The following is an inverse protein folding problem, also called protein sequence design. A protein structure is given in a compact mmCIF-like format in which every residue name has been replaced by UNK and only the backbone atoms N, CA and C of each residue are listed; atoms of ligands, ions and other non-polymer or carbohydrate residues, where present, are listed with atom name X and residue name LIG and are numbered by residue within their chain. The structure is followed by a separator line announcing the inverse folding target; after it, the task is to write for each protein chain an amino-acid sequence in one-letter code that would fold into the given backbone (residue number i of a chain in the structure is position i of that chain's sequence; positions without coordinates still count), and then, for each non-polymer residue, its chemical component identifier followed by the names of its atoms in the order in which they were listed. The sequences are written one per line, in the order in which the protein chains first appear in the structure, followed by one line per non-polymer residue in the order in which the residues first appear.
data_IF_920881666871
#
_entry.id   IF_920881666871
#
_cell.length_a   1.000
_cell.length_b   1.000
_cell.length_c   1.000
_cell.angle_alpha   90.00
_cell.angle_beta   90.00
_cell.angle_gamma   90.00
#
_symmetry.space_group_name_H-M   'P 1'
#
loop_
_entity.id
_entity.type
_entity.pdbx_description
1 polymer ?
#
# COMPACT_ATOMS: atom_id res chain seq x y z
N UNK A 1 -4.61 -0.45 43.39
CA UNK A 1 -5.10 -0.06 42.47
C UNK A 1 -3.72 1.28 41.76
N UNK A 2 -3.71 1.15 40.88
CA UNK A 2 -2.57 1.96 40.07
C UNK A 2 -3.15 2.63 38.98
N UNK A 3 -3.41 3.84 38.98
CA UNK A 3 -4.10 4.80 38.17
C UNK A 3 -3.51 4.71 37.06
N UNK A 4 -3.65 4.64 35.56
CA UNK A 4 -2.52 5.47 34.62
C UNK A 4 -3.27 6.67 33.95
N UNK A 5 -2.50 7.65 34.34
CA UNK A 5 -3.38 8.93 33.62
C UNK A 5 -2.68 9.02 32.31
N UNK A 6 -3.35 9.03 31.22
CA UNK A 6 -3.04 9.53 29.42
C UNK A 6 -3.75 10.82 29.41
N UNK A 7 -2.59 11.47 29.02
CA UNK A 7 -2.07 12.91 28.29
C UNK A 7 -2.72 12.77 27.00
N UNK A 8 -4.10 13.60 27.01
CA UNK A 8 -4.81 13.89 25.84
C UNK A 8 -4.31 15.56 25.53
N UNK A 9 -2.88 14.80 23.82
CA UNK A 9 -2.32 15.71 23.37
C UNK A 9 -3.82 16.54 22.65
N UNK A 10 -4.15 17.50 22.75
CA UNK A 10 -5.08 18.02 21.78
C UNK A 10 -4.09 18.91 20.48
N UNK A 11 -4.56 18.52 19.31
CA UNK A 11 -3.99 19.33 18.27
C UNK A 11 -4.82 20.64 17.52
N UNK A 12 -4.39 21.68 17.78
CA UNK A 12 -5.41 22.66 17.21
C UNK A 12 -4.82 22.90 16.14
N UNK A 13 -5.43 22.85 15.07
CA UNK A 13 -5.51 22.86 13.85
C UNK A 13 -5.60 25.02 13.53
N UNK A 14 -4.78 25.08 12.83
CA UNK A 14 -5.22 26.69 12.72
C UNK A 14 -5.18 27.04 11.16
N UNK A 15 -6.52 27.42 10.53
CA UNK A 15 -6.59 27.49 9.44
C UNK A 15 -6.24 28.87 9.10
N UNK A 16 -5.23 29.05 8.41
CA UNK A 16 -5.27 30.52 7.70
C UNK A 16 -6.09 30.61 6.52
N UNK A 17 -7.47 31.52 6.79
CA UNK A 17 -7.83 31.67 5.91
C UNK A 17 -7.89 33.21 5.22
N UNK A 18 -7.20 33.27 4.14
CA UNK A 18 -6.74 34.76 3.55
C UNK A 18 -7.65 35.47 3.01
N UNK A 19 -8.48 36.07 4.28
CA UNK A 19 -9.77 37.11 3.55
C UNK A 19 -9.33 38.29 3.07
N UNK A 20 -9.27 38.75 2.22
CA UNK A 20 -8.73 40.64 1.62
C UNK A 20 -10.51 40.67 1.74
N UNK A 21 -10.36 42.04 2.39
CA UNK A 21 -11.73 42.94 2.59
C UNK A 21 -11.46 43.65 1.81
N UNK A 22 -12.67 44.86 1.53
CA UNK A 22 -13.42 45.75 0.37
C UNK A 22 -12.25 47.20 0.20
N UNK A 23 -12.16 47.49 -0.59
CA UNK A 23 -12.32 49.24 -1.08
C UNK A 23 -13.26 49.85 -1.62
N UNK A 24 -13.75 51.14 -1.27
CA UNK A 24 -15.08 51.14 -1.52
C UNK A 24 -14.83 52.15 -2.58
N UNK A 25 -15.67 52.36 -3.31
CA UNK A 25 -16.13 52.89 -4.93
C UNK A 25 -15.75 54.66 -4.11
N UNK A 26 -15.44 55.68 -5.56
CA UNK A 26 -16.82 56.89 -6.07
C UNK A 26 -16.66 56.42 -7.72
N UNK A 27 -17.70 56.71 -7.89
CA UNK A 27 -18.37 57.08 -9.55
C UNK A 27 -17.58 58.86 -9.89
N UNK A 28 -17.66 59.31 -11.16
CA UNK A 28 -18.45 58.86 -12.01
C UNK A 28 -17.91 59.56 -13.42
N UNK A 29 -18.03 58.89 -15.09
CA UNK A 29 -18.53 59.29 -16.32
C UNK A 29 -17.47 59.54 -17.31
N UNK A 30 -18.09 59.81 -18.26
CA UNK A 30 -18.22 59.10 -19.43
C UNK A 30 -17.13 59.10 -20.75
N UNK A 31 -17.76 58.20 -22.02
CA UNK A 31 -17.52 57.67 -23.21
C UNK A 31 -16.10 56.76 -23.52
N UNK A 32 -15.78 56.31 -24.42
CA UNK A 32 -16.50 55.80 -25.79
C UNK A 32 -16.06 54.77 -26.74
N UNK A 33 -16.94 53.93 -27.27
CA UNK A 33 -16.28 52.76 -28.22
C UNK A 33 -14.61 52.46 -28.42
N UNK A 34 -14.46 50.96 -28.66
CA UNK A 34 -13.59 50.45 -29.04
C UNK A 34 -14.01 48.81 -29.07
N UNK A 35 -14.04 48.05 -30.70
CA UNK A 35 -14.05 46.77 -30.52
C UNK A 35 -12.57 46.38 -30.86
N UNK A 36 -12.35 45.29 -30.20
CA UNK A 36 -10.95 44.47 -30.23
C UNK A 36 -11.33 43.04 -29.97
N UNK A 37 -11.23 42.23 -31.18
CA UNK A 37 -11.62 40.67 -30.87
C UNK A 37 -10.07 40.34 -30.52
N UNK A 38 -10.41 39.23 -28.87
CA UNK A 38 -9.21 38.75 -28.48
C UNK A 38 -9.74 36.87 -28.87
N UNK A 39 -9.08 35.98 -29.37
CA UNK A 39 -9.69 34.45 -29.19
C UNK A 39 -10.38 33.83 -27.98
N UNK A 40 -10.60 32.80 -28.11
CA UNK A 40 -10.77 31.78 -26.77
C UNK A 40 -9.55 31.22 -26.76
N UNK A 41 -8.84 31.73 -25.57
CA UNK A 41 -7.40 30.40 -25.23
C UNK A 41 -8.20 29.49 -25.04
N UNK A 42 -7.97 28.28 -25.87
CA UNK A 42 -8.07 26.38 -25.93
C UNK A 42 -7.19 26.42 -24.47
N UNK A 43 -8.26 26.24 -23.45
CA UNK A 43 -7.67 25.53 -22.48
C UNK A 43 -7.18 23.65 -22.55
N UNK A 44 -6.43 24.48 -23.17
CA UNK A 44 -5.65 22.53 -23.18
C UNK A 44 -5.72 21.81 -21.82
N UNK A 45 -7.19 21.13 -21.77
CA UNK A 45 -7.58 20.21 -20.91
C UNK A 45 -5.90 18.90 -20.60
N UNK A 46 -5.48 19.24 -20.24
CA UNK A 46 -4.03 18.33 -20.01
C UNK A 46 -4.74 17.40 -19.27
N UNK A 47 -5.21 15.80 -20.21
CA UNK A 47 -5.70 14.96 -19.66
C UNK A 47 -5.22 14.20 -18.85
N UNK A 48 -5.40 14.19 -17.75
CA UNK A 48 -5.60 12.74 -16.42
C UNK A 48 -4.82 11.57 -16.98
N UNK A 49 -4.05 11.60 -17.90
CA UNK A 49 -4.01 10.03 -18.81
C UNK A 49 -4.49 8.82 -16.97
N UNK A 50 -5.45 8.52 -17.28
CA UNK A 50 -5.54 7.46 -16.38
C UNK A 50 -4.22 6.48 -16.36
N UNK A 51 -3.67 5.96 -15.55
CA UNK A 51 -2.62 4.83 -16.15
C UNK A 51 -3.47 3.09 -15.77
N UNK A 52 -2.94 2.66 -17.22
CA UNK A 52 -3.66 1.39 -17.38
C UNK A 52 -3.61 0.72 -16.04
N UNK A 53 -5.01 -0.22 -16.17
CA UNK A 53 -4.44 -0.92 -14.53
C UNK A 53 -3.73 -1.96 -14.53
N UNK A 54 -3.30 -1.95 -12.90
CA UNK A 54 -1.67 -2.84 -13.68
C UNK A 54 -2.12 -4.12 -13.26
N UNK A 55 -1.45 -5.02 -14.11
CA UNK A 55 -1.53 -6.01 -14.47
C UNK A 55 -1.10 -7.07 -13.34
N UNK A 56 -1.68 -8.69 -13.33
CA UNK A 56 -1.54 -9.61 -12.71
C UNK A 56 -0.26 -10.18 -13.11
N UNK A 57 0.84 -10.34 -12.52
CA UNK A 57 1.86 -11.28 -12.61
C UNK A 57 1.40 -12.91 -11.88
N UNK A 58 0.81 -12.64 -11.22
CA UNK A 58 0.62 -13.95 -10.62
C UNK A 58 -0.52 -14.15 -9.43
N UNK A 59 -1.63 -15.02 -9.64
CA UNK A 59 -2.43 -15.40 -8.86
C UNK A 59 -3.96 -14.67 -9.30
N UNK A 60 -4.86 -14.87 -8.40
CA UNK A 60 -4.72 -15.21 -6.81
C UNK A 60 -4.27 -17.21 -6.80
N UNK A 61 -3.17 -17.25 -6.40
CA UNK A 61 -2.24 -18.58 -6.17
C UNK A 61 -1.59 -19.00 -5.12
N UNK A 62 -1.57 -20.31 -4.90
CA UNK A 62 -1.16 -20.64 -3.42
C UNK A 62 0.22 -21.00 -3.91
N UNK A 63 1.15 -20.18 -2.39
CA UNK A 63 2.42 -20.41 -2.67
C UNK A 63 2.52 -21.92 -1.11
N UNK A 64 3.30 -22.56 -1.08
CA UNK A 64 3.42 -23.53 -0.04
C UNK A 64 5.04 -23.56 0.45
N UNK A 65 4.80 -23.20 1.87
CA UNK A 65 6.17 -23.81 2.37
C UNK A 65 6.34 -25.11 3.25
N UNK A 66 6.72 -25.30 3.39
CA UNK A 66 7.52 -26.27 4.61
C UNK A 66 8.01 -26.06 5.20
N UNK A 67 7.70 -25.39 6.49
CA UNK A 67 7.69 -24.60 7.67
C UNK A 67 8.68 -26.15 8.72
N UNK A 68 9.87 -26.41 8.95
CA UNK A 68 10.36 -26.55 9.94
C UNK A 68 11.32 -25.13 10.73
N UNK A 69 11.62 -24.39 10.56
CA UNK A 69 12.26 -23.68 11.31
C UNK A 69 12.35 -22.01 10.27
N UNK A 70 12.86 -22.31 9.12
CA UNK A 70 12.82 -20.98 8.11
C UNK A 70 12.25 -21.58 6.74
N UNK A 71 11.71 -20.48 6.36
CA UNK A 71 11.11 -20.32 5.03
C UNK A 71 11.29 -18.84 4.15
N UNK A 72 11.21 -19.08 2.75
CA UNK A 72 11.58 -17.90 1.87
C UNK A 72 10.65 -17.87 0.86
N UNK A 73 10.23 -17.00 0.60
CA UNK A 73 9.77 -16.56 -0.83
C UNK A 73 9.97 -15.51 -1.50
N UNK A 74 10.20 -15.91 -2.96
CA UNK A 74 10.58 -15.56 -4.09
C UNK A 74 9.13 -14.97 -4.97
N UNK A 75 8.90 -13.13 -5.14
CA UNK A 75 7.89 -13.25 -5.67
C UNK A 75 8.16 -12.23 -6.81
N UNK A 76 9.03 -12.40 -7.10
CA UNK A 76 9.74 -11.43 -8.48
C UNK A 76 9.17 -13.13 -9.30
N UNK A 77 10.07 -14.29 -8.99
CA UNK A 77 9.64 -15.25 -9.91
C UNK A 77 8.10 -15.97 -10.24
N UNK A 78 7.73 -16.14 -11.73
CA UNK A 78 7.11 -16.65 -12.30
C UNK A 78 6.57 -18.58 -12.43
N UNK A 79 6.29 -19.08 -11.58
CA UNK A 79 5.20 -18.44 -9.96
C UNK A 79 6.39 -18.58 -9.28
N UNK A 80 5.90 -17.61 -8.09
CA UNK A 80 6.41 -17.47 -6.93
C UNK A 80 7.21 -18.28 -5.89
N UNK A 81 8.32 -18.89 -6.23
CA UNK A 81 9.27 -19.33 -5.48
C UNK A 81 9.38 -19.55 -3.95
N UNK A 82 9.37 -20.44 -3.10
CA UNK A 82 9.12 -20.95 -2.08
C UNK A 82 10.38 -22.22 -1.64
N UNK A 83 11.05 -21.17 -0.87
CA UNK A 83 12.21 -22.52 -0.25
C UNK A 83 12.44 -22.81 0.98
N UNK A 84 13.12 -23.36 1.32
CA UNK A 84 14.00 -23.54 2.76
C UNK A 84 15.28 -22.60 3.34
N UNK A 85 15.53 -22.09 2.01
CA UNK A 85 17.03 -21.75 2.06
C UNK A 85 16.69 -20.08 1.30
N UNK A 86 17.47 -19.31 2.12
CA UNK A 86 17.38 -18.39 1.96
C UNK A 86 18.25 -18.01 0.05
N UNK A 87 17.47 -17.48 -0.75
CA UNK A 87 18.13 -16.77 -2.33
C UNK A 87 18.39 -15.14 -2.59
N UNK A 88 18.99 -14.71 -3.54
CA UNK A 88 19.06 -13.58 -3.72
C UNK A 88 17.98 -12.44 -3.56
N UNK A 89 16.85 -13.49 -4.51
CA UNK A 89 15.32 -12.68 -4.64
C UNK A 89 14.23 -12.67 -3.70
N UNK A 90 15.16 -13.01 -2.33
CA UNK A 90 14.25 -13.37 -1.40
C UNK A 90 13.53 -12.27 -0.54
N UNK A 91 11.93 -12.42 -0.97
CA UNK A 91 11.24 -11.15 -0.34
C UNK A 91 10.50 -11.26 0.70
N UNK A 92 10.23 -12.50 1.37
CA UNK A 92 9.70 -12.70 2.61
C UNK A 92 10.37 -13.92 3.16
N UNK A 93 10.91 -13.52 4.36
CA UNK A 93 11.67 -14.52 5.18
C UNK A 93 10.32 -14.78 6.09
N UNK A 94 9.89 -16.54 6.53
CA UNK A 94 8.99 -16.68 7.71
C UNK A 94 10.01 -16.83 8.62
N UNK A 95 10.30 -16.73 9.83
CA UNK A 95 10.84 -16.52 11.12
C UNK A 95 10.57 -17.36 12.13
N UNK A 96 10.87 -18.48 12.77
CA UNK A 96 10.58 -19.24 14.09
C UNK A 96 9.05 -19.11 14.12
N UNK A 97 8.41 -19.57 13.76
CA UNK A 97 7.36 -20.29 13.63
C UNK A 97 5.96 -19.30 13.35
N UNK A 98 6.33 -18.25 13.64
CA UNK A 98 4.99 -17.11 13.54
C UNK A 98 5.66 -15.98 13.34
N UNK A 99 7.02 -15.63 12.42
CA UNK A 99 7.59 -14.48 12.11
C UNK A 99 7.39 -14.16 10.73
N UNK A 100 7.03 -13.00 9.96
CA UNK A 100 7.07 -12.57 8.38
C UNK A 100 8.41 -11.31 9.27
N UNK A 101 8.91 -11.89 8.02
CA UNK A 101 10.08 -10.15 8.20
C UNK A 101 9.90 -10.13 6.31
N UNK A 102 10.13 -9.00 5.74
CA UNK A 102 10.11 -8.42 4.32
C UNK A 102 11.53 -8.10 3.83
N UNK A 103 11.72 -8.31 2.83
CA UNK A 103 12.66 -7.33 1.83
C UNK A 103 12.20 -6.01 1.40
N UNK A 104 11.67 -5.57 2.11
CA UNK A 104 10.89 -3.91 1.84
C UNK A 104 9.89 -3.73 2.08
N UNK A 105 8.66 -3.72 2.25
CA UNK A 105 7.94 -3.24 3.19
C UNK A 105 6.27 -4.39 3.38
N UNK A 106 5.81 -3.81 4.38
CA UNK A 106 4.55 -4.86 4.38
C UNK A 106 3.60 -3.76 5.07
N UNK A 107 2.01 -4.38 5.28
CA UNK A 107 1.28 -3.77 6.05
C UNK A 107 -0.16 -4.31 6.33
N UNK A 108 -0.35 -4.70 7.35
CA UNK A 108 -1.14 -5.60 7.77
C UNK A 108 -2.37 -4.98 7.47
N UNK A 109 -3.39 -5.79 6.89
CA UNK A 109 -4.94 -5.53 6.33
C UNK A 109 -6.05 -6.16 7.54
N UNK A 110 -7.18 -5.63 7.80
CA UNK A 110 -8.19 -6.19 8.71
C UNK A 110 -7.95 -7.49 8.42
N UNK A 111 -8.79 -8.55 9.35
CA UNK A 111 -8.94 -10.01 9.21
C UNK A 111 -10.07 -10.01 8.51
N UNK A 112 -10.50 -9.47 8.05
CA UNK A 112 -12.33 -9.75 7.04
C UNK A 112 -12.42 -8.51 5.84
N UNK A 113 -12.84 -9.02 4.96
CA UNK A 113 -12.95 -7.97 3.93
C UNK A 113 -12.28 -8.52 2.71
N UNK A 114 -12.94 -7.91 1.43
CA UNK A 114 -12.42 -8.23 0.35
C UNK A 114 -11.01 -8.07 0.21
N UNK A 115 -10.56 -9.03 -0.93
CA UNK A 115 -9.19 -9.03 -0.90
C UNK A 115 -8.71 -8.19 -1.89
N UNK A 116 -8.06 -6.93 -1.45
CA UNK A 116 -7.47 -6.26 -2.24
C UNK A 116 -6.96 -5.87 -3.47
N UNK A 117 -7.20 -4.72 -4.57
CA UNK A 117 -6.79 -4.35 -5.30
C UNK A 117 -5.14 -3.80 -5.01
N UNK A 118 -4.78 -3.48 -6.19
CA UNK A 118 -3.10 -3.26 -5.85
C UNK A 118 -2.96 -1.82 -5.04
N UNK A 119 -3.58 -0.76 -5.76
CA UNK A 119 -3.70 0.62 -5.80
C UNK A 119 -4.14 0.61 -3.92
N UNK A 120 -5.30 0.15 -3.76
CA UNK A 120 -5.29 -0.45 -1.94
C UNK A 120 -4.53 -0.77 -1.24
N UNK A 121 -3.65 -1.98 -1.99
CA UNK A 121 -2.23 -2.32 -1.04
C UNK A 121 -1.22 -1.30 -0.83
N UNK A 122 -0.81 -0.57 -2.00
CA UNK A 122 0.10 0.69 -2.17
C UNK A 122 -0.45 1.58 -1.21
N UNK A 123 -1.76 1.80 -0.97
CA UNK A 123 -2.27 2.97 -0.55
C UNK A 123 -2.03 2.48 1.17
N UNK A 124 -2.24 1.42 1.62
CA UNK A 124 -2.03 0.76 2.82
C UNK A 124 -0.69 -0.02 2.97
N UNK A 125 0.28 0.40 2.32
CA UNK A 125 2.10 0.03 2.73
C UNK A 125 2.31 1.54 2.63
N UNK A 126 1.77 2.37 2.02
CA UNK A 126 2.54 4.18 2.18
C UNK A 126 2.04 4.48 3.69
N UNK A 127 0.62 4.02 4.31
CA UNK A 127 0.17 4.89 5.22
C UNK A 127 0.53 3.31 6.79
N UNK A 128 0.65 2.69 6.73
CA UNK A 128 0.73 1.44 7.57
C UNK A 128 2.29 0.42 7.91
N UNK A 129 3.09 0.97 6.75
CA UNK A 129 3.63 -0.30 6.18
C UNK A 129 4.81 -0.35 7.60
N UNK A 130 5.62 -1.44 7.62
CA UNK A 130 6.30 -1.95 8.59
C UNK A 130 6.89 -3.33 7.68
N UNK A 131 8.20 -3.62 8.57
CA UNK A 131 8.72 -4.63 7.94
C UNK A 131 9.02 -6.00 8.36
N UNK A 132 7.76 -6.01 9.21
CA UNK A 132 8.14 -7.76 9.99
C UNK A 132 6.08 -7.68 10.48
N UNK A 133 5.82 -8.69 10.59
CA UNK A 133 4.93 -9.36 11.52
C UNK A 133 4.92 -10.73 12.56
N UNK A 134 4.54 -9.97 13.81
CA UNK A 134 5.02 -11.27 14.90
C UNK A 134 4.28 -12.12 15.15
N UNK A 135 3.24 -12.18 14.91
CA UNK A 135 2.06 -13.51 14.56
C UNK A 135 1.14 -14.19 13.01
N UNK A 136 2.40 -14.82 12.87
CA UNK A 136 1.32 -15.24 11.75
C UNK A 136 0.30 -16.12 12.20
N UNK A 137 -0.44 -16.36 11.96
CA UNK A 137 -1.94 -17.10 11.87
C UNK A 137 -2.79 -17.25 11.25
N UNK A 138 -3.28 -18.33 10.44
CA UNK A 138 -4.47 -17.88 9.92
C UNK A 138 -5.57 -17.34 9.57
N UNK A 139 -5.84 -16.35 8.45
CA UNK A 139 -6.72 -15.47 8.32
C UNK A 139 -5.76 -14.41 8.19
N UNK A 140 -4.47 -14.49 8.92
CA UNK A 140 -3.97 -12.87 8.67
C UNK A 140 -3.60 -12.60 6.95
N UNK A 141 -4.11 -11.42 6.89
CA UNK A 141 -3.75 -10.45 5.09
C UNK A 141 -2.76 -9.78 5.45
N UNK A 142 -1.97 -9.16 4.23
CA UNK A 142 -1.34 -8.20 4.21
C UNK A 142 -0.83 -7.65 3.35
N UNK A 143 -0.27 -6.59 2.56
CA UNK A 143 0.00 -6.41 1.54
C UNK A 143 1.51 -6.24 1.75
N UNK A 144 2.34 -6.60 0.80
CA UNK A 144 4.21 -6.45 0.45
C UNK A 144 4.39 -5.87 -0.59
N UNK A 145 5.16 -4.64 -0.83
CA UNK A 145 6.02 -4.41 -1.74
C UNK A 145 7.49 -5.21 -1.20
N UNK A 146 8.23 -5.63 -2.41
CA UNK A 146 9.36 -5.88 -2.56
C UNK A 146 10.58 -4.51 -2.58
N UNK A 147 12.06 -4.88 -2.74
CA UNK A 147 12.71 -3.82 -2.55
C UNK A 147 12.54 -3.60 -4.26
N UNK A 148 12.21 -4.15 -4.98
CA UNK A 148 12.17 -4.21 -6.33
C UNK A 148 10.88 -2.99 -7.05
N UNK A 149 10.50 -2.97 -5.96
CA UNK A 149 9.14 -2.31 -6.05
C UNK A 149 7.41 -3.07 -6.56
N UNK A 150 8.03 -3.76 -6.32
CA UNK A 150 7.04 -4.92 -7.04
C UNK A 150 5.38 -5.03 -6.17
N UNK A 151 4.06 -4.51 -6.05
CA UNK A 151 3.34 -5.34 -5.14
C UNK A 151 3.01 -6.59 -5.36
N UNK A 152 2.32 -6.99 -3.71
CA UNK A 152 1.83 -7.95 -3.24
C UNK A 152 0.35 -8.28 -2.14
N UNK A 153 -0.52 -8.72 -2.85
CA UNK A 153 -1.43 -9.37 -1.22
C UNK A 153 -0.82 -10.70 -1.22
N UNK A 154 -0.99 -10.96 0.44
CA UNK A 154 -1.36 -12.33 0.41
C UNK A 154 -1.79 -12.96 1.57
N UNK A 155 -2.32 -13.56 1.83
CA UNK A 155 -2.99 -14.46 2.96
C UNK A 155 -2.97 -15.58 3.33
N UNK A 156 -2.92 -15.42 4.64
CA UNK A 156 -2.68 -17.36 5.30
C UNK A 156 -4.15 -18.10 4.82
N UNK A 157 -3.81 -19.24 4.70
CA UNK A 157 -4.44 -20.38 4.78
C UNK A 157 -4.61 -21.06 5.81
N UNK A 158 -3.30 -21.55 5.88
CA UNK A 158 -3.10 -22.46 7.41
C UNK A 158 -1.17 -21.99 7.37
N UNK A 159 -1.21 -21.81 8.90
CA UNK A 159 -0.02 -21.54 9.68
C UNK A 159 0.06 -22.82 10.71
N UNK A 160 1.37 -23.25 11.00
CA UNK A 160 1.46 -23.96 11.86
C UNK A 160 1.47 -23.49 13.24
N UNK A 161 1.38 -24.18 14.22
CA UNK A 161 1.95 -23.37 15.64
C UNK A 161 2.99 -23.36 16.27
N UNK A 162 2.79 -22.39 17.01
CA UNK A 162 4.28 -22.07 17.78
C UNK A 162 5.27 -23.01 18.28
N UNK A 163 4.98 -24.55 18.82
CA UNK A 163 5.39 -25.58 18.91
C UNK A 163 5.54 -26.67 18.08
N UNK A 164 4.74 -26.78 16.87
CA UNK A 164 5.32 -27.30 15.39
C UNK A 164 5.31 -27.69 14.63
N UNK A 165 6.62 -28.16 13.55
CA UNK A 165 6.73 -28.09 12.28
C UNK A 165 5.24 -28.23 11.54
N UNK A 166 5.39 -27.55 10.49
CA UNK A 166 3.92 -28.00 9.38
C UNK A 166 3.95 -26.64 8.23
N UNK A 167 3.04 -27.33 7.38
CA UNK A 167 3.34 -26.30 6.45
C UNK A 167 2.67 -25.02 6.71
N UNK A 168 3.08 -24.17 6.16
CA UNK A 168 2.60 -22.63 5.41
C UNK A 168 1.80 -22.80 4.43
N UNK A 169 1.10 -22.34 4.14
CA UNK A 169 -0.29 -22.03 2.79
C UNK A 169 -0.30 -20.30 3.00
N UNK A 170 -0.01 -19.66 1.88
CA UNK A 170 -0.40 -18.23 1.66
C UNK A 170 -1.09 -18.29 0.48
N UNK A 171 -2.34 -17.76 0.56
CA UNK A 171 -2.63 -17.26 -1.29
C UNK A 171 -2.20 -16.07 -1.72
N UNK A 172 -1.72 -15.74 -2.40
CA UNK A 172 -1.13 -14.69 -3.28
C UNK A 172 -1.34 -13.83 -4.61
N UNK A 173 -1.12 -12.94 -4.39
CA UNK A 173 -1.59 -12.32 -5.79
C UNK A 173 -0.79 -11.31 -5.77
N UNK A 174 0.11 -11.54 -7.27
CA UNK A 174 1.43 -10.44 -7.75
C UNK A 174 0.96 -9.46 -8.69
N UNK A 175 1.40 -8.16 -8.47
CA UNK A 175 1.40 -7.89 -10.01
C UNK A 175 2.23 -7.41 -10.25
N UNK A 176 2.59 -7.21 -12.12
CA UNK A 176 3.80 -6.34 -12.39
C UNK A 176 4.62 -5.28 -11.93
N UNK A 177 5.53 -5.11 -12.15
CA UNK A 177 6.21 -3.65 -11.88
C UNK A 177 5.14 -2.50 -12.56
N UNK A 178 5.08 -1.71 -11.56
CA UNK A 178 4.70 -0.44 -12.12
C UNK A 178 5.64 0.11 -13.50
N UNK A 179 4.55 0.62 -14.48
CA UNK A 179 5.71 0.79 -15.78
C UNK A 179 6.01 -0.33 -17.04
N UNK A 180 5.91 -1.53 -16.30
CA UNK A 180 6.10 -2.64 -17.54
C UNK A 180 4.51 -3.11 -18.30
#
# INVERSE_FOLDING_TARGET
MVGIAVPLVGIVVTLLVNRATPASSPAPQPSTDRADSAAPTSTEKRGTGSAPPPKVRFGPGDVRLEFLLTGHVDLDSAPPLATDSRTDGTDISLESHTWVDVHGQLAPLPSTGPDPSEAECTAQLQNNGTEWIKKLARGVRFCVQTYEGRTAYARVITAPTESAAGTVLLKVTVWELPGE
#
